data_IF_173096773699
#
_entry.id   IF_173096773699
#
_cell.length_a   1.000
_cell.length_b   1.000
_cell.length_c   1.000
_cell.angle_alpha   90.00
_cell.angle_beta   90.00
_cell.angle_gamma   90.00
#
_symmetry.space_group_name_H-M   'P 1'
#
loop_
_entity.id
_entity.type
_entity.pdbx_description
1 polymer ?
#
# COMPACT_ATOMS: atom_id res chain seq x y z
N UNK A 1 -8.13 -9.64 17.49
CA UNK A 1 -6.41 -9.82 15.88
C UNK A 1 -7.95 -9.50 14.67
N UNK A 2 -7.97 -8.22 14.17
CA UNK A 2 -8.73 -8.46 13.37
C UNK A 2 -8.37 -8.93 11.68
N UNK A 3 -7.34 -8.10 11.63
CA UNK A 3 -7.06 -7.80 9.84
C UNK A 3 -5.17 -8.65 9.51
N UNK A 4 -5.08 -9.49 9.34
CA UNK A 4 -3.48 -10.00 8.63
C UNK A 4 -3.43 -9.43 7.43
N UNK A 5 -2.18 -8.64 7.30
CA UNK A 5 -1.56 -8.44 6.28
C UNK A 5 -0.50 -9.18 5.90
N UNK A 6 -0.45 -9.22 4.70
CA UNK A 6 0.69 -10.20 4.39
C UNK A 6 1.18 -9.47 3.26
N UNK A 7 2.46 -8.82 3.24
CA UNK A 7 3.32 -8.24 2.33
C UNK A 7 3.68 -8.98 0.86
N UNK A 8 3.13 -9.21 0.28
CA UNK A 8 3.84 -9.91 -1.43
C UNK A 8 5.19 -8.98 -1.95
N UNK A 9 4.69 -7.49 -1.35
CA UNK A 9 5.86 -6.37 -1.89
C UNK A 9 5.80 -5.21 -0.86
N UNK A 10 7.06 -4.49 -0.74
CA UNK A 10 6.97 -3.44 0.31
C UNK A 10 7.99 -2.80 0.35
N UNK A 11 8.55 -2.65 -1.44
CA UNK A 11 9.73 -1.51 -1.17
C UNK A 11 9.22 -0.83 -2.56
N UNK A 12 9.49 0.49 -2.21
CA UNK A 12 9.51 1.88 -3.39
C UNK A 12 10.46 1.43 -4.38
N UNK A 13 11.08 0.66 -5.02
CA UNK A 13 11.96 0.51 -6.54
C UNK A 13 13.60 0.84 -5.77
N UNK A 14 14.35 0.83 -6.40
CA UNK A 14 14.22 0.58 -7.74
C UNK A 14 14.48 -0.57 -8.07
N UNK A 15 14.69 -1.92 -7.04
CA UNK A 15 14.29 -3.65 -7.47
C UNK A 15 13.16 -3.71 -7.53
N UNK A 16 12.72 -4.43 -8.71
CA UNK A 16 11.63 -4.69 -9.09
C UNK A 16 11.41 -6.16 -8.66
N UNK A 17 10.12 -6.69 -8.54
CA UNK A 17 9.70 -8.17 -7.62
C UNK A 17 9.29 -7.89 -6.28
N UNK A 18 9.88 -6.84 -5.87
CA UNK A 18 9.43 -6.67 -4.60
C UNK A 18 8.72 -5.62 -4.32
N UNK A 19 7.96 -4.89 -5.25
CA UNK A 19 7.67 -3.60 -5.02
C UNK A 19 6.06 -3.42 -4.65
N UNK A 20 4.96 -2.76 -4.35
CA UNK A 20 4.15 -2.32 -3.07
C UNK A 20 2.88 -3.57 -3.66
N UNK A 21 2.86 -4.64 -3.13
CA UNK A 21 1.36 -5.46 -2.91
C UNK A 21 0.99 -6.18 -1.55
N UNK A 22 -0.24 -6.00 -0.81
CA UNK A 22 -0.57 -5.95 0.19
C UNK A 22 -2.19 -7.03 0.01
N UNK A 23 -1.42 -8.18 0.77
CA UNK A 23 -3.12 -9.16 0.67
C UNK A 23 -3.54 -9.14 2.36
N UNK A 24 -4.90 -8.59 2.09
CA UNK A 24 -5.62 -8.19 3.27
C UNK A 24 -6.63 -9.37 3.46
N UNK A 25 -6.86 -9.87 4.65
CA UNK A 25 -7.69 -10.81 5.60
C UNK A 25 -8.25 -10.68 6.28
N UNK A 26 -9.06 -10.88 7.08
CA UNK A 26 -9.82 -11.17 8.55
C UNK A 26 -8.38 -12.45 9.33
N UNK A 27 -7.97 -11.84 10.34
CA UNK A 27 -7.19 -12.81 10.45
C UNK A 27 -7.52 -14.45 11.57
N UNK A 28 -8.43 -14.60 11.67
CA UNK A 28 -8.97 -15.71 12.16
C UNK A 28 -9.40 -16.67 10.50
N UNK A 29 -9.31 -16.07 9.36
CA UNK A 29 -9.51 -16.96 8.37
C UNK A 29 -7.87 -17.67 7.80
N UNK A 30 -8.24 -18.63 7.81
CA UNK A 30 -6.86 -19.55 6.76
C UNK A 30 -7.04 -19.52 5.57
N UNK A 31 -5.40 -19.52 4.86
CA UNK A 31 -5.33 -19.09 3.52
C UNK A 31 -5.56 -20.79 2.56
N UNK A 32 -5.20 -21.84 3.37
CA UNK A 32 -5.93 -22.66 3.30
C UNK A 32 -7.26 -23.18 3.24
N UNK A 33 -8.00 -22.79 3.66
CA UNK A 33 -9.60 -22.74 3.70
C UNK A 33 -10.28 -22.00 2.50
N UNK A 34 -9.33 -20.50 2.34
CA UNK A 34 -9.84 -20.17 1.21
C UNK A 34 -9.34 -20.60 -0.22
N UNK A 35 -8.11 -21.05 -0.30
CA UNK A 35 -7.61 -21.96 -1.11
C UNK A 35 -8.29 -23.42 -1.56
N UNK A 36 -9.37 -24.32 -0.41
CA UNK A 36 -10.11 -25.24 -0.13
C UNK A 36 -11.86 -24.90 -0.71
N UNK A 37 -11.64 -23.73 -0.74
CA UNK A 37 -13.15 -23.11 -1.61
C UNK A 37 -14.20 -23.24 -0.59
N UNK A 38 -13.52 -23.13 0.63
CA UNK A 38 -15.09 -23.13 1.96
C UNK A 38 -14.86 -21.82 2.51
N UNK A 39 -14.02 -20.80 2.05
CA UNK A 39 -14.41 -19.18 2.43
C UNK A 39 -14.30 -18.70 1.27
N UNK A 40 -14.74 -17.40 0.43
CA UNK A 40 -14.82 -17.12 -0.51
C UNK A 40 -15.05 -15.59 -0.38
N UNK A 41 -14.57 -14.61 -0.81
CA UNK A 41 -14.41 -12.83 -1.04
C UNK A 41 -13.71 -12.39 0.05
N UNK A 42 -12.88 -13.26 0.63
CA UNK A 42 -11.96 -12.96 1.82
C UNK A 42 -10.83 -12.44 1.35
N UNK A 43 -10.25 -12.32 0.80
CA UNK A 43 -9.24 -11.56 0.30
C UNK A 43 -9.53 -10.13 -0.55
N UNK A 44 -9.02 -9.37 -0.21
CA UNK A 44 -8.00 -7.94 -0.87
C UNK A 44 -7.27 -7.63 -0.71
N UNK A 45 -6.63 -7.87 -2.41
CA UNK A 45 -5.36 -7.03 -2.76
C UNK A 45 -5.55 -5.38 -2.57
N UNK A 46 -4.23 -4.41 -2.09
CA UNK A 46 -3.96 -3.57 -2.21
C UNK A 46 -2.32 -3.53 -2.94
N UNK A 47 -2.78 -2.81 -3.72
CA UNK A 47 -1.94 -2.49 -5.41
C UNK A 47 -1.62 -3.81 -5.82
N UNK A 48 -0.79 -3.65 -6.70
CA UNK A 48 -0.27 -5.31 -7.23
C UNK A 48 1.25 -5.05 -8.06
N UNK A 49 1.90 -4.60 -7.61
CA UNK A 49 3.70 -4.15 -8.01
C UNK A 49 4.29 -5.38 -8.10
N UNK A 50 4.22 -6.36 -6.72
CA UNK A 50 4.25 -7.67 -6.92
C UNK A 50 3.50 -8.75 -7.12
N UNK A 51 3.22 -9.46 -7.39
CA UNK A 51 2.30 -10.81 -7.96
C UNK A 51 2.53 -12.40 -7.69
N UNK A 52 2.48 -13.28 -8.72
CA UNK A 52 2.38 -14.62 -8.75
C UNK A 52 4.19 -14.78 -8.51
N UNK A 53 4.94 -14.30 -9.28
CA UNK A 53 5.80 -14.51 -9.01
C UNK A 53 7.16 -14.50 -7.65
N UNK A 54 6.51 -13.60 -7.21
CA UNK A 54 6.89 -13.17 -6.01
C UNK A 54 6.49 -14.17 -4.83
N UNK A 55 4.63 -13.97 -4.98
CA UNK A 55 4.55 -15.10 -3.96
C UNK A 55 4.44 -16.51 -4.28
N UNK A 56 5.23 -16.83 -5.85
CA UNK A 56 5.73 -18.29 -5.48
C UNK A 56 7.33 -18.07 -5.05
N UNK A 57 7.77 -17.08 -4.68
CA UNK A 57 8.93 -17.43 -4.24
C UNK A 57 9.04 -17.50 -2.30
N UNK A 58 8.17 -16.28 -1.81
CA UNK A 58 7.42 -16.59 -0.59
C UNK A 58 7.15 -17.99 0.20
N UNK A 59 6.40 -18.81 -0.91
CA UNK A 59 5.60 -19.98 -0.37
C UNK A 59 7.11 -21.07 -0.58
N UNK A 60 7.41 -21.05 -1.16
CA UNK A 60 8.86 -21.84 -1.42
C UNK A 60 9.74 -21.76 -0.69
N UNK A 61 10.65 -20.31 -0.09
CA UNK A 61 10.79 -19.87 1.00
C UNK A 61 10.22 -20.52 2.82
N UNK A 62 9.00 -20.38 2.60
CA UNK A 62 7.84 -20.99 3.53
C UNK A 62 8.44 -22.42 3.77
N UNK A 63 8.21 -23.45 2.66
CA UNK A 63 8.21 -24.70 2.70
C UNK A 63 9.73 -24.74 2.73
N UNK A 64 10.68 -24.43 2.90
CA UNK A 64 12.13 -24.53 3.44
C UNK A 64 12.65 -24.10 4.48
N UNK A 65 12.10 -23.34 5.03
CA UNK A 65 12.69 -23.07 6.30
C UNK A 65 11.81 -22.87 7.78
N UNK A 66 10.13 -23.48 7.53
CA UNK A 66 8.89 -23.54 8.45
C UNK A 66 9.03 -21.96 9.47
N UNK A 67 10.28 -20.84 8.96
CA UNK A 67 10.23 -19.34 9.93
C UNK A 67 10.06 -18.71 9.00
N UNK A 68 9.34 -17.86 9.76
CA UNK A 68 9.27 -16.13 8.84
C UNK A 68 10.74 -15.55 8.67
N UNK A 69 11.01 -15.74 7.58
CA UNK A 69 12.10 -15.23 6.95
C UNK A 69 11.68 -13.94 5.47
N UNK A 70 13.03 -13.00 5.75
CA UNK A 70 12.86 -11.66 4.89
C UNK A 70 13.87 -11.81 3.64
N UNK A 71 13.64 -11.51 3.24
CA UNK A 71 14.41 -11.33 1.97
C UNK A 71 16.05 -10.20 1.74
N UNK A 72 15.76 -9.57 2.80
CA UNK A 72 17.06 -8.48 3.23
C UNK A 72 18.49 -9.18 3.28
N UNK A 73 18.59 -10.31 3.77
CA UNK A 73 20.38 -10.73 4.14
C UNK A 73 20.68 -11.64 3.24
N UNK A 74 19.68 -11.33 1.71
CA UNK A 74 20.24 -11.18 0.14
C UNK A 74 20.96 -9.66 -0.29
N UNK A 75 20.36 -8.57 0.23
CA UNK A 75 20.61 -7.63 -0.09
C UNK A 75 21.50 -6.62 0.93
N UNK A 76 21.50 -6.99 2.34
CA UNK A 76 21.96 -6.01 3.40
C UNK A 76 23.21 -7.03 3.88
N UNK A 77 24.04 -7.11 4.21
CA UNK A 77 25.24 -7.43 5.09
C UNK A 77 24.44 -7.87 6.76
N UNK A 78 24.04 -6.31 6.92
CA UNK A 78 23.74 -5.63 8.24
C UNK A 78 22.14 -6.18 8.28
N UNK A 79 21.52 -6.31 7.93
CA UNK A 79 20.37 -6.89 7.89
C UNK A 79 19.83 -7.51 9.47
N UNK A 80 18.80 -7.35 10.23
CA UNK A 80 18.41 -7.85 11.54
C UNK A 80 17.21 -9.02 11.26
N UNK A 81 17.50 -9.69 12.77
CA UNK A 81 16.54 -10.75 12.42
C UNK A 81 14.83 -9.97 12.24
N UNK A 82 13.60 -11.09 12.00
CA UNK A 82 12.60 -10.32 11.67
C UNK A 82 12.42 -9.55 12.70
N UNK A 83 11.79 -10.52 13.57
CA UNK A 83 11.11 -9.79 15.15
C UNK A 83 11.79 -8.19 15.28
N UNK A 84 13.22 -8.19 14.77
CA UNK A 84 13.84 -6.44 15.01
C UNK A 84 12.68 -5.18 14.57
N UNK A 85 12.21 -5.79 13.50
CA UNK A 85 11.09 -4.99 12.53
C UNK A 85 9.65 -4.41 12.86
N UNK A 86 9.34 -5.42 13.68
CA UNK A 86 8.19 -5.40 14.63
C UNK A 86 7.71 -5.06 15.89
N UNK A 87 6.67 -4.23 16.16
CA UNK A 87 5.75 -4.65 17.39
C UNK A 87 4.62 -5.30 17.37
N UNK A 88 4.27 -5.70 16.45
CA UNK A 88 2.84 -6.23 16.01
C UNK A 88 3.64 -7.52 16.09
N UNK A 89 2.32 -8.28 16.46
CA UNK A 89 2.57 -10.02 15.65
C UNK A 89 2.78 -10.29 13.91
N UNK A 90 3.41 -11.33 14.14
CA UNK A 90 4.02 -11.50 13.32
C UNK A 90 4.00 -12.92 12.59
N UNK A 91 3.65 -13.48 11.62
CA UNK A 91 3.51 -15.17 11.37
C UNK A 91 3.82 -15.64 9.66
N UNK A 92 4.31 -16.82 9.56
CA UNK A 92 4.40 -17.19 8.50
C UNK A 92 3.31 -17.43 7.81
N UNK A 93 2.58 -16.46 6.61
CA UNK A 93 1.08 -16.58 5.69
C UNK A 93 0.88 -18.43 5.16
N UNK A 94 1.68 -19.00 4.70
CA UNK A 94 1.05 -19.97 3.54
C UNK A 94 1.75 -21.28 4.09
N UNK A 95 2.63 -21.41 5.30
CA UNK A 95 2.75 -22.56 6.44
C UNK A 95 1.37 -23.91 5.72
N UNK A 96 0.65 -23.98 5.94
CA UNK A 96 -0.98 -24.44 6.25
C UNK A 96 -0.71 -24.92 5.02
N UNK A 97 -0.26 -24.36 3.35
CA UNK A 97 -0.99 -24.98 2.20
C UNK A 97 0.18 -25.96 2.10
N UNK A 98 -1.43 -27.05 1.62
CA UNK A 98 -0.99 -28.44 1.11
C UNK A 98 -1.40 -27.88 -0.63
N UNK A 99 -0.05 -28.58 -1.29
CA UNK A 99 0.09 -29.07 -2.61
C UNK A 99 1.19 -29.59 -2.77
N UNK A 100 1.17 -30.51 -4.09
CA UNK A 100 2.36 -30.73 -4.69
C UNK A 100 3.68 -30.35 -5.23
N UNK A 101 3.60 -28.42 -5.18
CA UNK A 101 4.69 -28.17 -5.77
C UNK A 101 4.62 -26.27 -5.01
N UNK A 102 5.43 -25.77 -4.90
CA UNK A 102 5.06 -24.30 -4.67
C UNK A 102 4.25 -23.47 -5.84
N UNK A 103 4.50 -23.87 -6.79
CA UNK A 103 3.80 -22.90 -7.75
C UNK A 103 2.22 -23.26 -7.75
N UNK A 104 2.04 -24.59 -7.55
CA UNK A 104 0.61 -25.15 -7.48
C UNK A 104 -0.42 -24.49 -5.99
N UNK A 105 0.62 -24.27 -5.48
CA UNK A 105 0.35 -23.44 -3.99
C UNK A 105 -0.07 -22.35 -4.57
N UNK A 106 0.78 -21.48 -5.52
CA UNK A 106 0.81 -20.02 -5.43
C UNK A 106 -0.48 -19.62 -6.36
N UNK A 107 -0.38 -20.71 -7.36
CA UNK A 107 -2.02 -20.68 -8.29
C UNK A 107 -2.93 -20.57 -7.44
N UNK A 108 -3.08 -21.75 -6.24
CA UNK A 108 -4.22 -21.57 -5.66
C UNK A 108 -4.69 -20.30 -5.12
N UNK A 109 -3.84 -19.96 -4.45
CA UNK A 109 -4.02 -18.32 -3.62
C UNK A 109 -4.27 -17.34 -4.83
N UNK A 110 -3.74 -17.23 -6.09
CA UNK A 110 -3.76 -15.85 -6.87
C UNK A 110 -5.13 -16.14 -7.82
N UNK A 111 -5.52 -17.35 -8.06
CA UNK A 111 -7.00 -17.75 -8.02
C UNK A 111 -8.23 -17.02 -7.62
N UNK A 112 -7.71 -16.67 -6.45
CA UNK A 112 -8.74 -16.37 -5.30
C UNK A 112 -8.35 -14.74 -4.89
N UNK A 113 -7.29 -14.10 -5.75
CA UNK A 113 -7.24 -12.88 -5.53
C UNK A 113 -7.87 -12.34 -6.90
N UNK A 114 -9.30 -12.05 -6.29
CA UNK A 114 -10.52 -11.35 -7.07
C UNK A 114 -10.36 -10.06 -7.34
N UNK A 115 -10.45 -9.16 -5.96
CA UNK A 115 -10.02 -7.82 -5.87
C UNK A 115 -9.20 -6.84 -5.68
N UNK A 116 -8.93 -6.18 -6.30
CA UNK A 116 -7.91 -4.82 -6.27
C UNK A 116 -7.96 -3.95 -5.67
N UNK A 117 -7.96 -3.49 -5.07
CA UNK A 117 -7.80 -1.75 -4.71
C UNK A 117 -6.40 -0.86 -5.34
N UNK A 118 -6.12 -0.57 -6.33
CA UNK A 118 -5.16 0.77 -7.04
C UNK A 118 -4.83 1.73 -6.22
N UNK A 119 -3.90 2.50 -5.32
CA UNK A 119 -3.89 3.66 -5.14
C UNK A 119 -3.37 4.57 -5.87
N UNK A 120 -2.39 4.11 -7.19
CA UNK A 120 -2.19 5.00 -8.04
C UNK A 120 -1.79 4.40 -9.12
N UNK A 121 -1.39 4.62 -10.54
CA UNK A 121 -1.05 3.99 -11.77
C UNK A 121 0.67 3.98 -12.13
N UNK A 122 1.46 4.00 -11.15
CA UNK A 122 3.00 3.64 -10.95
C UNK A 122 3.38 2.23 -11.38
N UNK A 123 3.99 1.75 -11.70
CA UNK A 123 4.84 1.06 -12.44
C UNK A 123 4.65 -0.16 -11.31
N UNK A 124 5.45 0.43 -9.65
CA UNK A 124 5.73 -0.12 -8.76
C UNK A 124 4.57 -0.50 -8.18
N UNK A 125 3.34 -0.02 -8.50
CA UNK A 125 2.10 -0.48 -7.67
C UNK A 125 1.13 -1.08 -8.74
N UNK A 126 1.80 -1.42 -9.98
CA UNK A 126 0.38 -1.88 -11.49
C UNK A 126 1.25 -2.60 -11.71
N UNK A 127 2.77 -3.44 -12.15
CA UNK A 127 3.35 -3.93 -12.93
C UNK A 127 3.07 -5.62 -12.83
N UNK A 128 2.93 -6.38 -11.62
CA UNK A 128 2.54 -7.00 -11.91
C UNK A 128 0.69 -7.53 -12.42
N UNK A 129 0.14 -6.69 -11.72
CA UNK A 129 -1.09 -6.76 -12.59
C UNK A 129 -1.17 -6.58 -14.05
N UNK A 130 -0.52 -5.73 -14.54
CA UNK A 130 -0.28 -5.97 -16.15
C UNK A 130 0.46 -7.13 -16.29
N UNK A 131 1.38 -7.79 -16.28
CA UNK A 131 1.95 -8.83 -16.52
C UNK A 131 1.18 -10.17 -15.90
N UNK A 132 0.59 -9.99 -14.87
CA UNK A 132 0.12 -11.22 -14.67
C UNK A 132 -1.55 -11.76 -15.14
N UNK A 133 -1.86 -9.93 -15.54
CA UNK A 133 -3.38 -10.31 -16.68
C UNK A 133 -3.49 -11.44 -17.91
N UNK A 134 -2.47 -11.67 -18.15
CA UNK A 134 -2.54 -12.57 -19.35
C UNK A 134 -2.66 -13.85 -18.80
N UNK A 135 -2.75 -14.38 -17.27
CA UNK A 135 -3.34 -15.66 -17.27
C UNK A 135 -4.80 -15.36 -16.36
N UNK A 136 -5.07 -14.32 -16.42
CA UNK A 136 -6.97 -13.86 -15.49
C UNK A 136 -8.19 -15.04 -17.10
N UNK A 137 -8.97 -15.21 -16.52
CA UNK A 137 -9.93 -16.02 -17.17
C UNK A 137 -11.51 -15.20 -17.12
N UNK A 138 -12.49 -15.86 -18.01
CA UNK A 138 -13.44 -15.51 -17.89
C UNK A 138 -14.38 -16.00 -16.66
N UNK A 139 -14.23 -17.55 -15.81
CA UNK A 139 -14.69 -18.01 -14.97
C UNK A 139 -14.43 -17.30 -13.53
N UNK A 140 -12.99 -16.55 -13.68
CA UNK A 140 -12.58 -15.70 -12.16
C UNK A 140 -11.58 -14.75 -12.97
N UNK A 141 -13.14 -13.73 -13.41
CA UNK A 141 -12.42 -12.11 -13.81
C UNK A 141 -12.02 -11.32 -13.01
N UNK A 142 -10.85 -10.68 -12.83
CA UNK A 142 -10.68 -9.72 -11.57
C UNK A 142 -11.13 -8.58 -11.90
N UNK A 143 -11.17 -8.11 -10.55
CA UNK A 143 -11.99 -6.51 -10.70
C UNK A 143 -10.76 -5.81 -9.58
N UNK A 144 -10.60 -4.76 -10.67
CA UNK A 144 -10.04 -3.60 -10.53
C UNK A 144 -10.52 -2.56 -9.65
N UNK A 145 -10.48 -1.98 -8.52
CA UNK A 145 -11.39 -0.46 -7.86
C UNK A 145 -9.72 0.64 -7.89
N UNK A 146 -10.56 1.57 -8.31
CA UNK A 146 -9.45 3.03 -8.00
C UNK A 146 -10.01 4.54 -8.36
N UNK A 147 -9.37 5.07 -8.03
CA UNK A 147 -10.34 6.56 -8.84
C UNK A 147 -10.18 6.90 -10.13
N UNK A 148 -10.74 7.72 -10.55
CA UNK A 148 -11.41 7.87 -12.06
C UNK A 148 -9.52 8.02 -12.63
N UNK A 149 -8.76 8.90 -11.99
CA UNK A 149 -7.60 8.82 -12.49
C UNK A 149 -6.84 7.75 -12.74
N UNK A 150 -7.08 7.10 -11.61
CA UNK A 150 -6.23 5.67 -12.02
C UNK A 150 -7.00 5.40 -12.75
N UNK A 151 -8.35 4.83 -12.83
CA UNK A 151 -8.47 3.90 -13.63
C UNK A 151 -8.65 4.32 -15.26
N UNK A 152 -8.34 5.82 -15.34
CA UNK A 152 -8.42 6.25 -16.79
C UNK A 152 -6.79 5.95 -17.33
N UNK A 153 -6.05 5.59 -15.96
CA UNK A 153 -4.55 5.80 -16.77
C UNK A 153 -4.32 4.44 -17.16
N UNK A 154 -4.75 3.44 -16.58
CA UNK A 154 -5.01 2.24 -16.50
C UNK A 154 -5.75 1.58 -17.97
N UNK A 155 -7.07 2.13 -18.10
CA UNK A 155 -7.61 1.85 -19.42
C UNK A 155 -6.65 2.44 -20.85
N UNK A 156 -6.34 3.37 -20.54
CA UNK A 156 -6.11 4.89 -21.95
C UNK A 156 -4.88 4.19 -22.11
N UNK A 157 -3.73 4.00 -21.12
CA UNK A 157 -2.02 4.47 -21.40
C UNK A 157 -1.35 2.57 -21.14
N UNK A 158 -2.23 1.99 -20.50
CA UNK A 158 -1.98 0.44 -20.11
C UNK A 158 -2.50 -0.41 -21.23
N UNK A 159 -4.05 -0.67 -20.76
CA UNK A 159 -4.81 -1.94 -21.45
C UNK A 159 -5.26 -1.35 -23.14
N UNK A 160 -4.35 -0.69 -23.41
CA UNK A 160 -4.56 0.15 -24.50
C UNK A 160 -4.58 -0.67 -26.09
N UNK A 161 -4.26 -1.76 -26.43
CA UNK A 161 -3.72 -2.57 -27.41
C UNK A 161 -2.59 -2.19 -28.39
N UNK A 162 -1.51 -1.63 -27.21
CA UNK A 162 -0.36 -1.06 -27.77
C UNK A 162 0.81 -1.98 -26.63
N UNK A 163 0.50 -0.69 -25.37
CA UNK A 163 1.96 -1.15 -24.19
C UNK A 163 1.52 -2.67 -23.58
N UNK A 164 -0.15 -2.89 -23.42
CA UNK A 164 -0.51 -3.80 -23.31
C UNK A 164 -1.95 -4.39 -23.95
N UNK A 165 -1.89 -5.85 -24.26
CA UNK A 165 -3.56 -5.99 -24.68
C UNK A 165 -5.00 -5.25 -23.90
N UNK A 166 -6.04 -5.17 -24.43
CA UNK A 166 -7.20 -5.03 -24.03
C UNK A 166 -7.57 -6.07 -23.15
N UNK A 167 -7.31 -6.08 -22.27
CA UNK A 167 -7.88 -7.17 -20.92
C UNK A 167 -9.08 -7.09 -20.75
N UNK A 168 -9.25 -5.46 -20.37
CA UNK A 168 -10.76 -5.67 -19.99
C UNK A 168 -12.10 -5.86 -21.51
N UNK A 169 -11.68 -5.71 -22.79
CA UNK A 169 -12.19 -6.35 -24.15
C UNK A 169 -12.38 -7.77 -23.55
N UNK A 170 -12.11 -8.31 -23.23
CA UNK A 170 -11.66 -10.11 -23.25
C UNK A 170 -12.77 -10.33 -21.74
N UNK A 171 -13.33 -9.57 -21.03
CA UNK A 171 -14.19 -9.69 -20.32
C UNK A 171 -13.64 -10.42 -18.26
N UNK A 172 -12.20 -10.30 -18.56
CA UNK A 172 -11.54 -11.22 -17.56
C UNK A 172 -10.76 -10.15 -16.72
N UNK A 173 -11.42 -8.45 -16.53
CA UNK A 173 -10.53 -7.85 -16.23
C UNK A 173 -11.64 -6.64 -16.05
N UNK A 174 -12.09 -6.36 -15.12
CA UNK A 174 -13.09 -5.35 -14.59
C UNK A 174 -12.40 -3.69 -14.29
N UNK A 175 -12.37 -2.83 -14.65
CA UNK A 175 -11.90 -1.53 -14.47
C UNK A 175 -13.18 -0.60 -13.73
N UNK A 176 -13.00 -0.70 -12.44
CA UNK A 176 -14.20 0.41 -11.86
C UNK A 176 -13.93 1.06 -10.85
N UNK A 177 -14.01 2.52 -11.53
CA UNK A 177 -13.69 4.17 -11.11
C UNK A 177 -14.64 4.16 -9.21
N UNK A 178 -14.17 5.17 -8.37
CA UNK A 178 -15.12 5.14 -7.41
C UNK A 178 -14.83 6.55 -7.22
N UNK A 179 -15.86 7.28 -6.71
CA UNK A 179 -15.62 8.61 -6.03
C UNK A 179 -15.09 8.93 -4.49
N UNK A 180 -13.99 9.80 -4.21
CA UNK A 180 -13.03 10.07 -3.52
C UNK A 180 -14.52 10.65 -2.43
N UNK A 181 -14.20 10.28 -0.57
CA UNK A 181 -15.30 10.46 0.01
C UNK A 181 -16.48 10.09 0.53
N UNK A 182 -16.81 8.67 -0.77
CA UNK A 182 -18.30 8.39 -1.00
C UNK A 182 -17.33 6.56 -0.61
N UNK A 183 -18.37 5.99 0.34
CA UNK A 183 -18.44 4.69 0.42
C UNK A 183 -18.59 3.64 -0.46
N UNK A 184 -18.26 2.68 -0.65
CA UNK A 184 -18.60 1.63 -1.46
C UNK A 184 -18.67 0.29 -1.04
N UNK A 185 -18.97 -0.89 -1.28
CA UNK A 185 -18.56 -2.28 -0.77
C UNK A 185 -18.50 -2.99 -2.01
N UNK A 186 -17.29 -3.98 -1.55
CA UNK A 186 -16.68 -5.13 -2.57
C UNK A 186 -17.15 -6.41 -1.71
N UNK A 187 -16.88 -7.40 -2.41
CA UNK A 187 -16.50 -8.46 -1.89
C UNK A 187 -18.02 -9.18 -1.32
N UNK A 188 -18.46 -9.09 -1.64
CA UNK A 188 -20.16 -9.07 -1.99
C UNK A 188 -21.02 -8.82 -0.26
N UNK A 189 -19.96 -7.63 -0.05
CA UNK A 189 -20.31 -6.64 1.37
C UNK A 189 -19.91 -7.60 2.49
N UNK A 190 -18.74 -7.82 2.33
CA UNK A 190 -18.07 -8.32 3.27
C UNK A 190 -16.96 -7.13 3.95
N UNK A 191 -16.59 -6.16 2.88
CA UNK A 191 -15.76 -5.26 3.35
C UNK A 191 -16.60 -3.96 2.72
N UNK A 192 -16.82 -2.77 3.23
CA UNK A 192 -16.93 -1.45 3.03
C UNK A 192 -15.61 -0.18 2.57
N UNK A 193 -14.94 0.30 1.99
CA UNK A 193 -14.19 0.63 1.30
C UNK A 193 -14.88 2.52 1.19
N UNK A 194 -13.89 2.97 2.16
CA UNK A 194 -13.86 5.02 1.95
C UNK A 194 -12.57 5.21 1.12
N UNK A 195 -12.75 5.80 -0.10
CA UNK A 195 -11.57 6.16 -0.41
C UNK A 195 -10.99 7.66 -0.39
N UNK A 196 -9.40 7.84 -0.20
CA UNK A 196 -9.90 9.36 0.26
C UNK A 196 -8.23 9.50 -1.11
N UNK A 197 -8.32 10.96 -1.45
CA UNK A 197 -7.24 11.85 -2.80
C UNK A 197 -6.16 12.75 -1.58
N UNK A 198 -4.79 11.91 -2.45
CA UNK A 198 -3.69 12.33 -1.62
C UNK A 198 -2.97 12.89 -3.14
N UNK A 199 -2.06 13.66 -2.26
CA UNK A 199 -1.13 14.30 -3.44
C UNK A 199 0.11 13.40 -3.18
N UNK A 200 1.25 13.25 -4.61
CA UNK A 200 2.20 12.30 -4.50
C UNK A 200 3.06 13.42 -5.54
N UNK A 201 3.62 14.60 -5.04
CA UNK A 201 4.50 15.16 -5.74
C UNK A 201 4.02 16.18 -6.84
N UNK A 202 4.62 16.75 -7.26
CA UNK A 202 4.33 18.25 -8.77
C UNK A 202 4.50 17.11 -10.07
N UNK A 203 3.47 17.39 -10.81
CA UNK A 203 3.83 17.06 -12.05
C UNK A 203 4.44 18.38 -12.47
N UNK A 204 5.95 17.83 -13.45
CA UNK A 204 6.89 18.37 -13.44
C UNK A 204 6.29 18.87 -15.18
N UNK A 205 5.28 19.26 -15.70
CA UNK A 205 5.50 19.80 -17.18
C UNK A 205 7.04 19.92 -17.91
N UNK A 206 7.95 19.14 -18.50
CA UNK A 206 8.90 19.93 -19.22
C UNK A 206 8.04 20.23 -20.50
N UNK A 207 8.10 21.99 -20.51
CA UNK A 207 8.29 22.82 -21.78
C UNK A 207 9.54 22.50 -22.78
N UNK A 208 9.05 21.58 -23.82
CA UNK A 208 9.93 21.48 -24.55
C UNK A 208 10.30 22.77 -25.57
N UNK A 209 11.76 23.63 -24.75
CA UNK A 209 11.99 24.38 -25.86
C UNK A 209 12.46 24.18 -27.02
N UNK A 210 11.54 25.01 -28.02
CA UNK A 210 11.53 24.80 -29.47
C UNK A 210 12.86 25.01 -30.31
N UNK A 211 13.60 23.76 -30.04
CA UNK A 211 15.27 23.44 -30.94
C UNK A 211 14.90 22.60 -30.95
N UNK A 212 14.52 21.84 -32.04
CA UNK A 212 14.99 20.07 -32.68
C UNK A 212 15.24 19.06 -32.21
N UNK A 213 14.69 18.34 -32.18
CA UNK A 213 14.82 17.03 -32.13
C UNK A 213 13.95 16.51 -30.83
N UNK A 214 13.32 15.56 -32.16
CA UNK A 214 12.67 14.41 -31.17
C UNK A 214 11.48 14.67 -30.63
N UNK A 215 10.25 14.66 -31.17
CA UNK A 215 8.70 14.90 -31.03
C UNK A 215 8.55 14.03 -29.20
N UNK A 216 8.42 15.11 -28.37
CA UNK A 216 7.48 14.64 -27.11
C UNK A 216 5.95 14.55 -27.56
N UNK A 217 5.32 13.32 -27.76
CA UNK A 217 3.63 13.75 -28.09
C UNK A 217 3.24 14.34 -26.57
N UNK A 218 2.81 15.70 -26.25
CA UNK A 218 2.09 16.46 -25.23
C UNK A 218 0.73 15.93 -25.34
N UNK A 219 0.22 15.08 -23.82
CA UNK A 219 -1.21 15.02 -23.74
C UNK A 219 -1.58 16.08 -23.67
N UNK A 220 -2.46 16.82 -24.63
CA UNK A 220 -3.05 18.10 -24.97
C UNK A 220 -4.25 17.53 -25.17
N UNK A 221 -5.19 17.56 -23.65
CA UNK A 221 -6.52 17.90 -24.25
C UNK A 221 -7.24 18.62 -23.19
N UNK A 222 -6.55 18.62 -21.82
CA UNK A 222 -7.00 19.51 -20.29
C UNK A 222 -6.24 20.79 -20.18
N UNK A 223 -5.44 21.54 -21.33
CA UNK A 223 -4.31 22.39 -20.36
C UNK A 223 -4.82 23.75 -20.72
N UNK A 224 -6.05 24.31 -20.53
CA UNK A 224 -6.69 25.77 -20.92
C UNK A 224 -7.42 26.06 -19.67
N UNK A 225 -7.38 25.31 -18.48
CA UNK A 225 -7.75 26.27 -17.04
C UNK A 225 -6.95 25.85 -15.59
N UNK A 226 -6.32 27.25 -15.34
CA UNK A 226 -5.37 27.05 -14.40
C UNK A 226 -4.10 27.38 -14.40
N UNK A 227 -3.42 28.38 -13.56
CA UNK A 227 -1.99 28.62 -13.27
C UNK A 227 -2.05 27.56 -12.30
N UNK A 228 -2.42 26.72 -11.58
CA UNK A 228 -2.41 25.51 -10.08
C UNK A 228 -1.62 24.64 -10.58
N UNK A 229 -0.24 24.53 -10.16
CA UNK A 229 0.69 23.52 -9.62
C UNK A 229 -0.34 21.88 -9.89
N UNK A 230 0.11 21.19 -10.63
CA UNK A 230 -0.62 19.80 -11.03
C UNK A 230 0.48 18.76 -10.08
N UNK A 231 -0.73 18.37 -9.38
CA UNK A 231 -0.12 16.97 -8.81
C UNK A 231 -0.25 15.62 -9.14
N UNK A 232 0.81 14.60 -9.19
CA UNK A 232 0.26 13.50 -9.11
C UNK A 232 -0.85 12.86 -8.23
N UNK A 233 -1.68 12.14 -8.66
CA UNK A 233 -2.78 11.92 -7.39
C UNK A 233 -2.59 10.30 -7.42
N UNK A 234 -2.61 10.47 -5.89
CA UNK A 234 -2.48 8.64 -5.06
C UNK A 234 -3.87 8.69 -4.39
N UNK A 235 -3.73 7.40 -3.67
CA UNK A 235 -5.29 7.09 -2.79
C UNK A 235 -4.76 6.50 -1.40
N UNK A 236 -5.71 6.67 -0.40
CA UNK A 236 -5.76 6.26 0.52
C UNK A 236 -6.90 5.40 0.45
N UNK A 237 -7.10 4.22 1.31
CA UNK A 237 -8.41 3.41 1.35
C UNK A 237 -8.54 2.84 3.03
N UNK A 238 -10.00 3.37 3.45
CA UNK A 238 -10.17 3.03 4.78
C UNK A 238 -11.51 2.17 4.79
N UNK A 239 -10.64 0.73 5.22
CA UNK A 239 -11.51 -0.49 4.90
C UNK A 239 -11.73 -0.86 5.88
N UNK A 240 -13.45 -1.00 6.35
CA UNK A 240 -14.14 -1.85 7.06
C UNK A 240 -14.21 -3.07 6.98
N UNK A 241 -13.88 -4.03 7.89
CA UNK A 241 -14.82 -5.47 7.81
C UNK A 241 -15.98 -5.40 8.34
N UNK A 242 -17.04 -5.37 7.89
CA UNK A 242 -18.05 -5.38 8.16
C UNK A 242 -18.68 -6.17 8.84
N UNK A 243 -18.37 -7.64 9.29
CA UNK A 243 -18.84 -8.63 10.33
C UNK A 243 -18.30 -8.24 11.72
N UNK A 244 -17.26 -7.39 11.85
CA UNK A 244 -17.10 -7.05 13.41
C UNK A 244 -16.43 -5.14 13.00
N UNK A 245 -16.88 -4.71 12.44
CA UNK A 245 -16.75 -3.10 12.52
C UNK A 245 -15.40 -2.38 12.33
N UNK A 246 -14.43 -3.51 12.30
CA UNK A 246 -13.42 -3.40 12.55
C UNK A 246 -12.53 -2.49 11.45
N UNK A 247 -11.61 -1.58 11.50
CA UNK A 247 -11.17 -0.51 10.60
C UNK A 247 -9.83 -0.71 10.55
N UNK A 248 -9.16 -0.61 9.56
CA UNK A 248 -7.74 -0.43 9.18
C UNK A 248 -7.79 0.80 7.89
N UNK A 249 -6.81 1.84 7.75
CA UNK A 249 -5.78 2.48 6.73
C UNK A 249 -5.02 2.30 6.00
N UNK A 250 -5.03 2.46 5.07
CA UNK A 250 -3.71 1.91 4.06
C UNK A 250 -3.98 3.25 3.10
N UNK A 251 -2.64 3.86 3.08
CA UNK A 251 -2.29 4.87 2.09
C UNK A 251 -1.05 4.59 0.94
N UNK A 252 -1.44 4.48 -0.23
CA UNK A 252 -0.65 4.44 -1.42
C UNK A 252 0.31 6.05 -1.27
N UNK A 253 1.19 6.09 -1.92
CA UNK A 253 2.45 6.81 -2.22
C UNK A 253 2.06 8.31 -1.95
N UNK A 254 2.49 9.36 -0.91
CA UNK A 254 1.86 10.79 -0.74
C UNK A 254 3.04 11.36 -0.04
N UNK A 255 3.00 12.46 -0.14
CA UNK A 255 3.68 13.77 0.60
C UNK A 255 2.98 14.47 1.53
N UNK A 256 4.08 14.70 2.42
CA UNK A 256 3.63 15.57 3.90
C UNK A 256 2.63 16.85 3.21
N UNK A 257 1.61 17.17 3.94
CA UNK A 257 1.07 18.57 3.79
C UNK A 257 1.89 19.58 3.58
N UNK A 258 2.67 19.78 4.97
CA UNK A 258 3.77 20.67 4.65
C UNK A 258 4.63 21.11 3.30
N UNK A 259 4.80 19.95 2.50
CA UNK A 259 5.62 19.52 1.47
C UNK A 259 4.68 20.41 0.62
N UNK A 260 3.39 19.84 0.30
CA UNK A 260 2.35 19.81 -0.99
C UNK A 260 1.56 21.40 -1.09
N UNK A 261 2.03 21.78 0.64
CA UNK A 261 0.93 23.20 0.82
C UNK A 261 -0.84 22.64 0.60
N UNK A 262 -1.32 21.88 0.87
CA UNK A 262 -2.27 21.31 0.62
C UNK A 262 -2.98 20.95 2.14
N UNK A 263 -3.90 20.39 2.00
CA UNK A 263 -4.40 19.93 3.38
C UNK A 263 -5.18 18.37 3.17
N UNK A 264 -4.55 17.52 2.21
CA UNK A 264 -5.57 16.66 1.92
C UNK A 264 -5.10 15.12 2.70
N UNK A 265 -4.06 15.20 3.66
CA UNK A 265 -3.73 14.35 4.75
C UNK A 265 -4.55 15.25 6.09
N UNK A 266 -4.21 16.19 6.32
CA UNK A 266 -5.24 16.91 7.82
C UNK A 266 -6.55 16.66 7.03
N UNK A 267 -7.48 16.49 6.60
CA UNK A 267 -8.56 16.11 6.14
C UNK A 267 -8.82 14.76 6.47
N UNK A 268 -7.96 13.99 6.21
CA UNK A 268 -8.13 12.23 6.22
C UNK A 268 -7.95 12.39 7.91
N UNK A 269 -7.17 12.96 8.69
CA UNK A 269 -6.87 12.67 9.84
C UNK A 269 -7.91 13.09 10.92
N UNK A 270 -8.35 14.59 10.44
CA UNK A 270 -10.24 14.71 11.19
C UNK A 270 -11.27 14.04 10.82
N UNK A 271 -11.26 13.00 9.61
CA UNK A 271 -11.94 11.85 9.55
C UNK A 271 -11.99 10.96 10.27
N UNK A 272 -10.49 10.22 10.74
CA UNK A 272 -10.84 9.68 11.20
C UNK A 272 -10.58 9.97 13.26
N UNK A 273 -10.27 10.91 13.34
CA UNK A 273 -9.84 11.13 14.53
C UNK A 273 -11.25 10.95 15.84
N UNK A 274 -12.83 10.99 15.49
CA UNK A 274 -13.51 10.81 16.35
C UNK A 274 -13.60 8.88 16.40
N UNK A 275 -12.98 8.39 15.29
CA UNK A 275 -12.83 6.68 15.41
C UNK A 275 -12.45 6.58 16.52
N UNK A 276 -10.62 7.08 16.48
CA UNK A 276 -9.86 6.73 17.78
C UNK A 276 -10.36 7.23 18.81
N UNK A 277 -10.57 8.83 19.21
CA UNK A 277 -11.28 9.05 20.08
C UNK A 277 -12.75 8.00 20.78
N UNK A 278 -13.53 7.58 20.23
CA UNK A 278 -14.47 6.71 20.66
C UNK A 278 -14.07 5.94 21.73
N UNK A 279 -12.94 5.39 21.87
CA UNK A 279 -12.53 4.19 22.95
C UNK A 279 -13.11 3.06 22.11
N UNK A 280 -13.80 2.70 21.67
CA UNK A 280 -13.81 1.84 20.85
C UNK A 280 -12.80 0.74 20.22
N UNK A 281 -11.72 1.39 19.88
CA UNK A 281 -10.24 0.79 19.70
C UNK A 281 -10.75 -0.02 18.15
N UNK A 282 -11.85 0.57 17.32
CA UNK A 282 -11.90 0.28 16.06
C UNK A 282 -10.97 0.33 15.08
N UNK A 283 -10.24 1.36 14.75
CA UNK A 283 -9.01 1.15 13.88
C UNK A 283 -8.13 0.38 14.21
N UNK A 284 -7.56 -0.44 13.75
CA UNK A 284 -6.35 -1.69 14.37
C UNK A 284 -5.46 -1.23 13.64
N UNK A 285 -5.18 -0.64 12.53
CA UNK A 285 -3.73 -0.11 12.11
C UNK A 285 -3.76 0.98 11.57
N UNK A 286 -2.55 1.80 10.87
CA UNK A 286 -2.40 2.56 9.45
C UNK A 286 -1.00 2.14 9.16
N UNK A 287 -1.38 1.88 7.86
CA UNK A 287 -0.35 1.32 7.12
C UNK A 287 -0.04 2.88 5.94
N UNK A 288 1.19 3.63 6.40
CA UNK A 288 1.86 4.85 5.72
C UNK A 288 3.24 4.45 4.68
N UNK A 289 3.47 4.74 3.91
CA UNK A 289 5.06 5.19 3.12
C UNK A 289 5.74 5.67 4.06
N UNK A 290 7.62 5.21 3.79
CA UNK A 290 8.15 6.18 4.59
C UNK A 290 9.46 5.98 3.66
N UNK A 291 9.50 6.24 2.76
CA UNK A 291 10.65 5.70 1.41
C UNK A 291 12.12 5.83 1.74
N UNK A 292 12.14 7.26 2.20
CA UNK A 292 13.20 7.67 2.30
C UNK A 292 13.53 8.08 3.85
N UNK A 293 15.42 7.75 3.87
CA UNK A 293 15.94 8.21 5.12
C UNK A 293 15.63 9.56 5.66
N UNK A 294 16.18 10.45 6.68
CA UNK A 294 16.01 11.67 6.70
C UNK A 294 17.46 12.18 5.97
N UNK A 295 17.25 13.72 5.95
CA UNK A 295 18.72 14.25 5.25
C UNK A 295 18.29 14.34 3.88
N UNK A 296 17.19 13.95 3.02
CA UNK A 296 16.99 13.86 1.91
C UNK A 296 16.46 15.52 1.69
N UNK A 297 16.99 16.37 0.44
CA UNK A 297 16.52 17.38 0.06
C UNK A 297 14.97 17.80 -0.14
N UNK A 298 14.34 18.53 0.38
CA UNK A 298 13.06 18.33 0.13
C UNK A 298 12.25 17.93 -1.58
N UNK A 299 13.29 18.79 -2.40
CA UNK A 299 13.35 19.09 -3.93
C UNK A 299 13.46 17.74 -4.98
N UNK A 300 14.26 16.73 -3.51
CA UNK A 300 14.98 15.11 -3.86
C UNK A 300 13.38 13.82 -3.55
N UNK A 301 12.81 14.63 -2.63
CA UNK A 301 11.52 14.21 -2.09
C UNK A 301 10.72 13.07 -3.22
N UNK A 302 10.30 13.92 -4.39
CA UNK A 302 9.49 13.05 -5.21
C UNK A 302 8.09 12.65 -4.94
N UNK A 303 7.60 13.51 -4.08
CA UNK A 303 5.86 13.21 -3.48
C UNK A 303 6.07 12.11 -2.49
N UNK A 304 7.14 11.89 -1.74
CA UNK A 304 7.73 10.78 -0.74
C UNK A 304 8.00 11.27 0.85
N UNK A 305 7.57 10.55 1.97
CA UNK A 305 8.34 10.78 2.86
C UNK A 305 9.52 10.40 3.75
N UNK A 306 9.89 11.45 4.31
CA UNK A 306 11.13 10.44 5.61
C UNK A 306 10.64 10.64 6.92
N UNK A 307 11.28 9.76 7.74
CA UNK A 307 10.67 9.82 9.30
C UNK A 307 10.27 11.49 9.56
N UNK A 308 10.98 12.40 9.58
CA UNK A 308 10.46 13.46 10.13
C UNK A 308 9.54 13.62 9.67
N UNK A 309 8.43 13.89 8.28
CA UNK A 309 7.54 14.08 7.74
C UNK A 309 6.99 13.52 8.33
N UNK A 310 6.77 12.37 8.38
CA UNK A 310 5.62 11.56 8.90
C UNK A 310 5.63 11.62 9.99
N UNK A 311 6.42 11.41 10.78
CA UNK A 311 6.28 12.29 12.25
C UNK A 311 5.51 13.28 12.41
N UNK A 312 5.45 14.50 12.06
CA UNK A 312 4.94 15.86 11.76
C UNK A 312 3.34 15.37 11.20
N UNK A 313 2.71 14.45 10.17
CA UNK A 313 1.64 14.20 9.53
C UNK A 313 0.79 13.21 10.55
N UNK A 314 1.62 12.20 12.11
CA UNK A 314 1.52 12.31 12.94
C UNK A 314 1.15 12.91 14.28
N UNK A 315 1.29 14.01 14.19
CA UNK A 315 1.48 15.15 14.58
C UNK A 315 0.35 16.04 14.85
N UNK A 316 -0.33 15.84 13.52
CA UNK A 316 -1.44 16.51 13.15
C UNK A 316 -2.79 15.65 13.05
N UNK A 317 -2.34 14.31 13.02
CA UNK A 317 -3.37 13.62 13.71
C UNK A 317 -3.93 13.67 15.52
N UNK A 318 -2.84 13.50 15.85
CA UNK A 318 -2.82 13.69 17.94
C UNK A 318 -3.55 15.23 17.82
N UNK A 319 -3.24 15.91 17.26
CA UNK A 319 -3.94 17.56 17.09
C UNK A 319 -5.14 17.53 17.17
N UNK A 320 -5.67 16.27 15.64
CA UNK A 320 -7.11 16.05 15.06
C UNK A 320 -8.03 15.35 16.73
N UNK A 321 -7.24 14.68 17.07
CA UNK A 321 -7.54 13.60 18.16
C UNK A 321 -8.14 14.82 19.14
N UNK A 322 -7.15 15.52 19.89
CA UNK A 322 -7.08 16.41 20.34
C UNK A 322 -8.28 17.87 21.28
N UNK A 323 -8.61 18.31 19.44
CA UNK A 323 -9.74 18.81 19.02
C UNK A 323 -10.56 18.07 19.45
N UNK A 324 -11.00 16.84 19.40
CA UNK A 324 -12.56 16.58 19.77
C UNK A 324 -12.34 15.87 21.22
N UNK A 325 -10.97 15.24 22.31
CA UNK A 325 -10.86 14.82 23.42
C UNK A 325 -9.85 15.77 23.78
N UNK A 326 -10.15 17.10 24.82
CA UNK A 326 -8.80 18.13 24.73
C UNK A 326 -7.83 17.29 26.22
N UNK A 327 -9.04 16.80 26.69
CA UNK A 327 -8.02 16.05 28.28
C UNK A 327 -7.52 14.49 28.02
N UNK A 328 -7.67 13.83 26.71
CA UNK A 328 -6.51 13.05 26.03
C UNK A 328 -5.40 12.82 26.78
N UNK A 329 -4.63 12.03 27.33
CA UNK A 329 -3.13 12.62 27.49
C UNK A 329 -2.41 12.05 26.19
N UNK A 330 -2.90 11.12 25.76
CA UNK A 330 -2.37 10.32 24.90
C UNK A 330 -3.20 9.63 23.76
N UNK A 331 -3.56 10.65 22.93
CA UNK A 331 -4.83 9.60 22.01
C UNK A 331 -4.43 8.70 21.04
N UNK A 332 -3.22 8.90 20.51
CA UNK A 332 -2.56 7.61 20.03
C UNK A 332 -1.92 6.54 20.34
N UNK A 333 -1.61 6.57 21.88
CA UNK A 333 -1.00 5.44 22.41
C UNK A 333 -1.81 3.45 21.97
N UNK A 334 -0.28 2.95 21.44
CA UNK A 334 -0.71 1.44 21.41
C UNK A 334 -1.07 2.06 19.85
N UNK A 335 -2.04 2.84 18.84
CA UNK A 335 -2.01 3.00 17.51
C UNK A 335 -0.93 1.90 17.07
N UNK A 336 -1.07 1.20 16.04
CA UNK A 336 -0.10 0.30 15.01
C UNK A 336 -0.19 1.58 14.07
N UNK A 337 0.89 1.73 13.68
CA UNK A 337 1.58 2.41 12.28
C UNK A 337 2.49 1.35 11.67
N UNK A 338 2.33 1.11 10.57
CA UNK A 338 3.20 -0.19 9.45
C UNK A 338 3.44 0.81 8.58
N UNK A 339 5.19 0.92 8.40
CA UNK A 339 5.77 1.55 7.50
C UNK A 339 6.00 0.63 5.91
N UNK A 340 5.35 1.13 4.79
CA UNK A 340 5.19 0.46 3.84
C UNK A 340 6.49 1.32 2.81
N UNK A 341 6.42 1.23 1.78
CA UNK A 341 7.04 2.04 0.41
C UNK A 341 8.78 1.91 0.64
N UNK A 342 9.44 1.36 1.37
CA UNK A 342 11.22 1.79 1.68
C UNK A 342 11.78 1.64 0.06
N UNK A 343 12.18 2.98 0.17
CA UNK A 343 13.29 2.47 -1.22
C UNK A 343 14.35 2.21 -1.07
N UNK A 344 15.01 1.63 -1.88
CA UNK A 344 16.36 0.25 -1.85
C UNK A 344 16.95 1.41 -3.21
N UNK A 345 18.00 2.37 -2.42
CA UNK A 345 19.06 2.73 -3.43
C UNK A 345 20.38 1.91 -3.46
N UNK A 346 20.44 1.81 -5.08
CA UNK A 346 21.64 0.73 -4.97
C UNK A 346 22.95 0.97 -4.82
N UNK A 347 22.99 2.17 -4.52
CA UNK A 347 24.54 2.83 -3.71
C UNK A 347 24.28 2.76 -2.60
N UNK A 348 23.16 2.05 -1.36
CA UNK A 348 23.14 2.04 -0.31
C UNK A 348 23.76 0.27 0.12
N UNK A 349 24.27 0.72 0.86
CA UNK A 349 24.92 -0.81 0.90
C UNK A 349 24.53 -1.77 2.52
N UNK A 350 23.69 -0.65 3.36
CA UNK A 350 23.32 -0.88 4.47
C UNK A 350 21.74 -0.70 4.53
N UNK A 351 20.61 -1.43 5.02
CA UNK A 351 19.56 -1.33 4.99
C UNK A 351 18.36 -0.15 5.93
N UNK A 352 18.43 0.48 4.78
CA UNK A 352 17.52 1.48 4.79
C UNK A 352 16.28 1.64 5.87
N UNK A 353 15.81 0.54 6.08
CA UNK A 353 14.75 -0.11 7.25
C UNK A 353 15.45 0.19 8.47
N UNK A 354 16.34 -0.18 8.81
CA UNK A 354 16.96 0.04 10.52
C UNK A 354 17.01 1.25 10.96
N UNK A 355 17.40 2.25 9.38
CA UNK A 355 17.52 3.87 9.67
C UNK A 355 16.45 4.63 10.31
N UNK A 356 15.48 4.10 8.88
CA UNK A 356 13.89 4.71 8.89
C UNK A 356 13.17 4.46 10.52
N UNK A 357 13.50 2.70 10.73
CA UNK A 357 12.93 2.39 11.61
C UNK A 357 13.62 3.17 13.39
N UNK A 358 14.56 3.24 13.41
CA UNK A 358 15.78 4.13 14.32
C UNK A 358 14.79 5.14 15.01
N UNK A 359 14.66 6.39 13.43
CA UNK A 359 14.56 7.72 13.55
C UNK A 359 13.09 8.25 13.88
N UNK A 360 12.45 7.34 13.56
CA UNK A 360 10.91 7.13 13.85
C UNK A 360 10.40 6.81 15.48
N UNK A 361 11.04 5.77 15.85
CA UNK A 361 11.33 5.03 17.16
C UNK A 361 11.78 6.24 18.45
N UNK A 362 12.54 7.15 17.81
CA UNK A 362 13.44 8.06 18.41
C UNK A 362 12.76 9.66 18.77
N UNK A 363 11.99 9.62 17.27
CA UNK A 363 10.76 10.77 17.37
C UNK A 363 9.67 10.43 17.70
N UNK A 364 9.35 9.51 18.38
CA UNK A 364 7.98 9.07 18.42
C UNK A 364 8.11 8.94 20.05
N UNK A 365 9.16 8.58 20.61
CA UNK A 365 9.84 8.65 21.91
C UNK A 365 9.84 9.95 22.23
N UNK A 366 10.43 11.23 21.86
CA UNK A 366 10.66 12.59 21.84
C UNK A 366 9.19 13.31 21.83
N UNK A 367 8.68 13.14 20.90
CA UNK A 367 7.21 13.27 20.46
C UNK A 367 5.92 12.68 21.55
N UNK A 368 6.55 11.69 22.60
CA UNK A 368 6.16 11.21 23.50
C UNK A 368 4.17 10.48 22.96
N UNK A 369 4.10 9.86 21.60
CA UNK A 369 3.05 10.03 21.11
C UNK A 369 2.57 8.29 21.14
N UNK A 370 3.63 7.29 21.94
CA UNK A 370 3.24 5.97 22.53
C UNK A 370 2.89 4.89 20.60
N UNK A 371 3.17 5.62 19.74
CA UNK A 371 2.92 4.47 19.19
C UNK A 371 3.64 3.05 18.61
N UNK A 372 2.53 2.18 18.35
CA UNK A 372 3.30 0.90 17.98
C UNK A 372 3.67 0.62 16.49
N UNK A 373 5.00 0.90 16.40
CA UNK A 373 5.92 1.04 15.02
C UNK A 373 6.19 0.12 14.61
N UNK A 374 6.39 -0.34 12.86
CA UNK A 374 6.82 -1.97 12.28
C UNK A 374 7.17 -1.49 11.00
N UNK A 375 7.49 -2.31 10.27
CA UNK A 375 7.99 -2.63 8.73
C UNK A 375 7.64 -3.31 8.13
N UNK A 376 6.93 -3.29 7.01
CA UNK A 376 6.38 -4.08 6.36
C UNK A 376 7.57 -4.69 5.66
N UNK A 377 7.68 -6.24 5.93
CA UNK A 377 8.59 -7.16 4.84
C UNK A 377 8.48 -8.03 4.18
N UNK A 378 8.46 -7.68 3.24
CA UNK A 378 8.31 -8.77 2.01
C UNK A 378 8.24 -10.24 2.23
N UNK A 379 7.27 -10.95 2.11
CA UNK A 379 7.05 -12.56 2.76
C UNK A 379 6.36 -12.46 4.24
N UNK A 380 6.13 -11.72 5.63
CA UNK A 380 5.59 -11.58 6.29
C UNK A 380 4.11 -11.33 6.43
N UNK A 381 3.50 -11.49 7.36
CA UNK A 381 2.15 -11.44 7.70
C UNK A 381 2.42 -10.79 9.09
N UNK A 382 1.68 -9.83 9.01
CA UNK A 382 0.95 -8.49 10.33
C UNK A 382 -0.12 -9.24 10.61
N UNK A 383 -0.33 -9.66 12.01
CA UNK A 383 -2.19 -9.66 12.53
C UNK A 383 -2.17 -8.15 13.57
N UNK A 384 -3.19 -7.94 13.27
CA UNK A 384 -3.62 -6.72 13.92
C UNK A 384 -4.93 -6.82 14.74
#
# INVERSE_FOLDING_TARGET
MSFELTFLGSSGGPLEGTTCAILLKPSNVEYADIVAGKLHDELVCIDAGSGLAQLTEIIYNEMLHQQPTSRLSKYYPNSLPVHSYYSAEVTTPFKDLKADSCFQASQGIFNCMSTYLITHPHLDHISSLVINSASFSKLNPKTVYGSIYTVSALQNNVFNGIIWPNMPSFDILKLVSRDYWKQFTINNGKYTITMFDLSHGELVKHESKKNGTIGTTTLTQEAQYSHQKKHYISSAFLISYNPTNDLILIFGDFESDLVSKLDNNRRIWRHIAPIITSGEKKLKGIVLECSNCNGYPEAELYGHLTPSYLISELLALEAACLEISPDSVRPLEGLNIIINHVKEPILVILDPRQKILHDLNEQNKLENLGLNISIGLNGISIKL
#
